data_IF_465694770539
#
_entry.id   IF_465694770539
#
_cell.length_a   1.000
_cell.length_b   1.000
_cell.length_c   1.000
_cell.angle_alpha   90.00
_cell.angle_beta   90.00
_cell.angle_gamma   90.00
#
_symmetry.space_group_name_H-M   'P 1'
#
loop_
_entity.id
_entity.type
_entity.pdbx_description
1 polymer ?
#
# COMPACT_ATOMS: atom_id res chain seq x y z
N UNK A 1 -5.72 3.41 -10.61
CA UNK A 1 -6.02 4.27 -10.12
C UNK A 1 -6.55 5.03 -10.37
N UNK A 2 -6.77 5.79 -11.06
CA UNK A 2 -7.14 7.21 -11.64
C UNK A 2 -8.84 7.07 -11.31
N UNK A 3 -9.56 5.89 -12.11
CA UNK A 3 -10.52 5.32 -12.03
C UNK A 3 -11.09 4.96 -10.98
N UNK A 4 -10.26 4.99 -9.80
CA UNK A 4 -11.12 4.09 -8.24
C UNK A 4 -11.28 5.93 -7.37
N UNK A 5 -10.91 7.11 -8.12
CA UNK A 5 -10.80 8.13 -7.13
C UNK A 5 -11.43 9.33 -7.77
N UNK A 6 -12.51 10.18 -7.11
CA UNK A 6 -12.38 11.20 -7.28
C UNK A 6 -11.59 12.22 -7.68
N UNK A 7 -11.86 13.53 -8.79
CA UNK A 7 -11.04 14.54 -9.56
C UNK A 7 -10.37 15.30 -8.24
N UNK A 8 -11.24 15.14 -7.03
CA UNK A 8 -10.90 16.04 -6.17
C UNK A 8 -9.55 15.28 -5.04
N UNK A 9 -9.91 13.58 -5.23
CA UNK A 9 -8.68 12.50 -4.67
C UNK A 9 -7.65 12.65 -5.39
N UNK A 10 -7.67 12.86 -6.91
CA UNK A 10 -6.85 12.34 -7.44
C UNK A 10 -5.64 13.99 -7.26
N UNK A 11 -6.38 15.09 -7.01
CA UNK A 11 -5.79 15.69 -7.24
C UNK A 11 -5.09 16.63 -5.58
N UNK A 12 -5.24 15.79 -4.59
CA UNK A 12 -5.18 15.72 -2.80
C UNK A 12 -3.48 15.11 -3.32
N UNK A 13 -2.62 16.74 -2.29
CA UNK A 13 -1.25 16.31 -2.04
C UNK A 13 -1.26 15.08 -1.00
N UNK A 14 0.24 13.61 -1.47
CA UNK A 14 0.37 12.67 -0.59
C UNK A 14 1.46 12.77 -0.16
N UNK A 15 1.74 11.76 1.05
CA UNK A 15 2.99 11.43 1.39
C UNK A 15 3.30 9.91 0.70
N UNK A 16 3.90 9.73 -0.06
CA UNK A 16 4.31 8.47 -0.60
C UNK A 16 5.25 7.45 0.53
N UNK A 17 4.95 6.39 0.76
CA UNK A 17 5.92 5.75 1.37
C UNK A 17 6.32 4.15 0.37
N UNK A 18 7.23 3.55 0.08
CA UNK A 18 7.79 2.59 -0.58
C UNK A 18 8.52 1.43 0.47
N UNK A 19 7.62 0.62 0.68
CA UNK A 19 8.10 -0.42 1.78
C UNK A 19 8.63 -2.06 1.09
N UNK A 20 9.58 -2.46 1.29
CA UNK A 20 9.76 -3.82 0.80
C UNK A 20 9.46 -4.80 2.52
N UNK A 21 8.49 -6.01 1.63
CA UNK A 21 8.00 -7.24 2.82
C UNK A 21 9.20 -8.06 2.60
N UNK A 22 9.66 -8.35 3.82
CA UNK A 22 10.34 -9.68 4.11
C UNK A 22 9.91 -10.29 4.71
N UNK A 23 10.35 -12.15 4.65
CA UNK A 23 9.99 -13.23 5.59
C UNK A 23 11.09 -13.75 5.37
N UNK A 24 11.73 -14.62 6.27
CA UNK A 24 13.25 -15.06 6.46
C UNK A 24 14.46 -15.28 5.40
N UNK A 25 14.40 -13.55 5.52
CA UNK A 25 15.72 -12.80 5.21
C UNK A 25 15.14 -13.18 3.46
N UNK A 26 13.94 -13.08 3.03
CA UNK A 26 13.39 -12.76 1.60
C UNK A 26 12.04 -12.01 1.55
N UNK A 27 12.45 -11.24 0.25
CA UNK A 27 11.59 -10.48 0.15
C UNK A 27 10.56 -10.81 -0.83
N UNK A 28 9.09 -11.09 -0.43
CA UNK A 28 7.74 -11.54 -0.32
C UNK A 28 7.24 -10.35 -1.23
N UNK A 29 6.85 -9.16 -1.10
CA UNK A 29 6.36 -7.68 -1.54
C UNK A 29 6.63 -6.52 -1.38
N UNK A 30 6.07 -5.54 -2.44
CA UNK A 30 6.50 -4.49 -1.81
C UNK A 30 5.42 -3.58 -1.87
N UNK A 31 4.74 -2.79 -0.75
CA UNK A 31 3.66 -1.65 -1.13
C UNK A 31 4.37 -0.15 -1.61
N UNK A 32 3.61 0.40 -2.24
CA UNK A 32 3.54 1.65 -2.37
C UNK A 32 2.49 2.56 -1.81
N UNK A 33 2.66 3.22 -0.79
CA UNK A 33 1.40 3.67 0.37
C UNK A 33 1.17 5.44 -0.31
N UNK A 34 0.08 5.65 -0.22
CA UNK A 34 0.08 7.39 -0.89
C UNK A 34 -0.94 7.56 0.00
N UNK A 35 -1.00 8.29 1.20
CA UNK A 35 -1.46 8.78 2.16
C UNK A 35 -1.53 10.43 2.01
N UNK A 36 -2.46 11.07 2.36
CA UNK A 36 -3.16 12.36 2.07
C UNK A 36 -2.50 13.29 3.27
N UNK A 37 -1.87 14.21 2.50
CA UNK A 37 -0.72 14.81 3.52
C UNK A 37 -1.28 15.78 4.16
N UNK A 38 -2.31 16.61 4.31
CA UNK A 38 -2.82 17.17 5.16
C UNK A 38 -3.14 16.18 6.77
N UNK A 39 -3.92 14.99 6.65
CA UNK A 39 -3.65 13.94 7.85
C UNK A 39 -2.78 13.90 8.72
N UNK A 40 -1.54 13.60 7.73
CA UNK A 40 -0.50 13.41 8.19
C UNK A 40 0.95 14.39 8.47
N UNK A 41 0.83 15.33 9.30
CA UNK A 41 1.92 16.48 9.30
C UNK A 41 3.33 15.42 9.69
N UNK A 42 4.18 15.79 8.65
CA UNK A 42 5.75 15.36 9.29
C UNK A 42 5.84 13.53 9.58
N UNK A 43 5.31 13.14 8.82
CA UNK A 43 4.82 11.64 8.14
C UNK A 43 6.26 11.70 7.91
N UNK A 44 6.86 11.97 6.60
CA UNK A 44 8.34 11.39 5.83
C UNK A 44 9.35 11.65 6.90
N UNK A 45 9.03 12.24 8.08
CA UNK A 45 10.16 12.50 8.52
C UNK A 45 9.97 11.96 10.00
N UNK A 46 9.42 10.65 10.07
CA UNK A 46 9.38 9.64 10.77
C UNK A 46 9.45 8.65 11.14
N UNK A 47 9.93 7.98 12.32
CA UNK A 47 10.26 5.90 11.98
C UNK A 47 9.05 5.73 12.06
N UNK A 48 8.47 4.86 11.35
CA UNK A 48 7.41 3.45 11.34
C UNK A 48 7.13 3.00 12.85
N UNK A 49 6.36 2.79 13.68
CA UNK A 49 6.04 2.02 15.03
C UNK A 49 6.11 0.13 13.92
N UNK A 50 6.73 -0.05 14.86
CA UNK A 50 7.63 -1.58 14.29
C UNK A 50 7.35 -2.08 12.57
N UNK A 51 7.92 -1.12 11.91
CA UNK A 51 7.52 -0.91 10.56
C UNK A 51 6.31 -0.65 9.58
N UNK A 52 5.35 -0.61 10.54
CA UNK A 52 3.64 -0.48 10.12
C UNK A 52 3.35 0.72 10.29
N UNK A 53 2.73 0.79 9.20
CA UNK A 53 2.12 2.30 8.45
C UNK A 53 0.95 2.52 9.50
N UNK A 54 -0.32 1.55 9.23
CA UNK A 54 -1.29 1.15 10.00
C UNK A 54 -1.61 1.84 11.50
N UNK A 55 -0.28 0.64 11.79
CA UNK A 55 -0.43 1.03 13.59
C UNK A 55 0.20 2.87 14.02
N UNK A 56 1.18 3.37 13.13
CA UNK A 56 1.87 4.70 13.31
C UNK A 56 0.37 5.57 13.12
N UNK A 57 -0.48 5.21 11.73
CA UNK A 57 -2.13 6.11 11.35
C UNK A 57 -2.26 6.04 12.78
N UNK A 58 -2.59 4.92 13.19
CA UNK A 58 -3.34 4.68 14.27
C UNK A 58 -3.03 5.61 15.78
N UNK A 59 -1.81 5.33 15.62
CA UNK A 59 -1.80 5.42 17.46
C UNK A 59 -0.99 7.26 17.45
N UNK A 60 0.18 7.47 16.76
CA UNK A 60 0.46 8.70 16.79
C UNK A 60 -0.40 9.99 15.72
N UNK A 61 -1.49 9.60 14.92
CA UNK A 61 -2.55 10.75 14.41
C UNK A 61 -3.68 10.00 14.32
N UNK A 62 -4.16 9.74 15.31
CA UNK A 62 -5.62 9.20 15.56
C UNK A 62 -6.56 8.41 14.57
N UNK A 63 -5.60 7.81 13.10
CA UNK A 63 -6.40 7.62 12.18
C UNK A 63 -6.71 5.85 11.96
N UNK A 64 -8.14 6.35 11.63
CA UNK A 64 -8.53 4.43 11.22
C UNK A 64 -9.74 4.58 9.81
N UNK A 65 -9.04 3.59 9.39
CA UNK A 65 -10.48 3.78 8.09
C UNK A 65 -11.75 3.47 8.80
N UNK A 66 -12.66 4.17 8.02
CA UNK A 66 -14.31 3.56 8.54
C UNK A 66 -14.38 2.95 6.94
N UNK A 67 -13.99 3.06 6.07
CA UNK A 67 -14.25 2.05 4.66
C UNK A 67 -12.84 1.87 4.01
N UNK A 68 -12.75 0.49 3.34
CA UNK A 68 -11.69 0.28 2.55
C UNK A 68 -11.66 -0.57 1.29
N UNK A 69 -12.16 -0.16 -0.17
CA UNK A 69 -12.14 -0.90 -1.35
C UNK A 69 -10.84 -1.66 -1.35
N UNK A 70 -11.16 -2.93 -1.79
CA UNK A 70 -9.43 -3.80 -2.10
C UNK A 70 -9.82 -4.45 -3.23
N UNK A 71 -8.87 -4.20 -4.32
CA UNK A 71 -8.63 -4.99 -5.90
C UNK A 71 -7.85 -5.84 -5.67
N UNK A 72 -8.20 -6.78 -6.15
CA UNK A 72 -6.92 -8.28 -6.10
C UNK A 72 -6.97 -8.40 -8.08
N UNK A 73 -5.47 -7.82 -8.92
CA UNK A 73 -5.46 -8.17 -9.77
C UNK A 73 -4.08 -9.23 -9.87
N UNK A 74 -4.26 -9.93 -11.62
CA UNK A 74 -2.99 -10.55 -11.66
C UNK A 74 -1.77 -9.32 -12.41
N UNK A 75 -0.53 -9.30 -12.28
CA UNK A 75 0.34 -8.89 -12.95
C UNK A 75 1.65 -9.18 -13.45
N UNK A 76 2.29 -8.79 -13.86
CA UNK A 76 3.90 -9.16 -13.98
C UNK A 76 4.99 -8.21 -13.68
N UNK A 77 5.65 -8.57 -13.07
CA UNK A 77 7.36 -8.04 -12.89
C UNK A 77 7.61 -7.08 -13.39
N UNK A 78 7.99 -5.49 -13.04
CA UNK A 78 8.69 -4.99 -14.29
C UNK A 78 9.94 -4.87 -13.69
N UNK A 79 10.84 -3.87 -14.31
CA UNK A 79 12.32 -3.66 -14.31
C UNK A 79 12.53 -3.40 -12.22
N UNK A 80 12.17 -2.51 -12.22
CA UNK A 80 11.74 -2.03 -10.36
C UNK A 80 11.58 -3.12 -9.51
N UNK A 81 10.20 -4.12 -9.94
CA UNK A 81 9.88 -5.01 -8.93
C UNK A 81 10.93 -6.40 -9.09
N UNK A 82 11.33 -6.56 -10.16
CA UNK A 82 12.25 -8.18 -10.38
C UNK A 82 13.49 -7.46 -9.75
N UNK A 83 13.95 -6.34 -9.90
CA UNK A 83 15.24 -6.30 -9.14
C UNK A 83 14.94 -6.32 -7.27
N UNK A 84 14.01 -5.49 -6.94
CA UNK A 84 13.69 -5.46 -5.08
C UNK A 84 13.13 -7.00 -5.10
N UNK A 85 12.45 -7.32 -5.68
CA UNK A 85 12.12 -8.87 -4.89
C UNK A 85 12.90 -10.10 -5.79
N UNK A 86 14.11 -9.95 -5.80
CA UNK A 86 15.09 -10.41 -6.09
C UNK A 86 14.14 -11.72 -7.18
N UNK A 87 13.63 -11.66 -8.55
CA UNK A 87 12.82 -12.02 -9.13
C UNK A 87 13.42 -11.92 -11.00
N UNK A 88 12.77 -12.40 -12.07
CA UNK A 88 12.72 -12.13 -12.90
C UNK A 88 11.63 -11.16 -13.56
N UNK A 89 12.47 -10.82 -14.91
CA UNK A 89 11.14 -10.17 -15.33
C UNK A 89 10.10 -10.68 -15.68
N UNK A 90 8.51 -9.93 -15.38
CA UNK A 90 7.36 -10.65 -16.19
C UNK A 90 7.19 -11.84 -15.21
N UNK A 91 7.62 -11.71 -13.92
CA UNK A 91 7.43 -13.09 -13.14
C UNK A 91 6.03 -12.58 -12.38
N UNK A 92 4.88 -14.05 -12.28
CA UNK A 92 3.65 -13.16 -11.80
C UNK A 92 3.59 -12.72 -10.78
N UNK A 93 2.66 -11.44 -10.43
CA UNK A 93 2.89 -10.97 -9.49
C UNK A 93 1.31 -11.01 -8.94
N UNK A 94 0.63 -11.61 -7.78
CA UNK A 94 -0.54 -10.22 -7.51
C UNK A 94 -0.41 -9.03 -6.97
N UNK A 95 -1.18 -8.33 -7.91
CA UNK A 95 -1.48 -7.11 -7.42
C UNK A 95 -2.86 -6.60 -6.64
N UNK A 96 -2.47 -6.22 -5.36
CA UNK A 96 -3.61 -5.55 -4.57
C UNK A 96 -3.68 -4.03 -4.33
N UNK A 97 -4.67 -3.15 -5.44
CA UNK A 97 -4.95 -1.74 -4.84
C UNK A 97 -5.66 -1.58 -3.93
N UNK A 98 -5.91 -0.64 -2.94
CA UNK A 98 -6.77 -0.62 -1.83
C UNK A 98 -6.65 1.16 -1.96
N UNK A 99 -8.53 2.08 -1.55
CA UNK A 99 -8.43 2.67 -1.34
C UNK A 99 -9.25 2.44 0.01
N UNK A 100 -8.46 3.70 0.94
CA UNK A 100 -9.37 3.62 2.09
C UNK A 100 -9.76 5.33 2.53
N UNK A 101 -11.02 5.42 3.62
CA UNK A 101 -11.65 6.73 3.35
C UNK A 101 -11.77 6.51 5.07
N UNK A 102 -11.68 7.65 5.60
CA UNK A 102 -11.91 7.81 6.85
C UNK A 102 -13.80 7.51 7.10
N UNK A 103 -14.51 7.74 8.29
CA UNK A 103 -15.99 6.98 8.51
C UNK A 103 -16.74 8.67 8.11
N UNK A 104 -16.13 10.45 7.91
CA UNK A 104 -16.29 11.20 7.10
C UNK A 104 -16.76 11.25 5.96
N UNK A 105 -16.04 10.08 5.49
CA UNK A 105 -15.57 10.11 3.74
C UNK A 105 -14.62 10.92 3.20
N UNK A 106 -13.54 11.44 3.90
CA UNK A 106 -12.74 11.77 3.96
C UNK A 106 -11.32 11.07 3.17
N UNK A 107 -10.84 11.09 2.47
CA UNK A 107 -9.71 10.11 1.91
C UNK A 107 -8.53 10.11 2.65
N UNK A 108 -8.29 8.85 3.39
CA UNK A 108 -6.74 8.74 4.21
C UNK A 108 -6.12 8.37 2.90
N UNK A 109 -5.62 7.15 2.35
CA UNK A 109 -4.59 6.25 2.20
C UNK A 109 -5.52 5.43 0.96
N UNK A 110 -4.50 5.67 -0.64
CA UNK A 110 -4.28 4.78 -1.38
C UNK A 110 -3.12 3.60 -1.37
N UNK A 111 -3.25 2.31 -1.88
CA UNK A 111 -2.17 1.66 -1.22
C UNK A 111 -1.80 0.99 -3.02
N UNK A 112 -1.44 0.35 -3.49
CA UNK A 112 -0.38 -0.69 -3.80
C UNK A 112 0.54 -1.91 -3.67
N UNK A 113 0.27 -2.80 -3.64
CA UNK A 113 0.83 -4.05 -2.48
C UNK A 113 1.16 -5.04 -4.13
N UNK A 114 2.24 -5.30 -4.09
CA UNK A 114 2.51 -6.38 -5.42
C UNK A 114 3.08 -8.00 -4.41
N UNK A 115 3.03 -8.96 -4.92
CA UNK A 115 3.13 -9.95 -4.09
C UNK A 115 3.77 -10.68 -4.75
N UNK A 116 4.82 -11.72 -5.02
CA UNK A 116 5.13 -12.25 -6.05
C UNK A 116 4.48 -14.33 -5.69
N UNK A 117 4.11 -14.40 -6.61
CA UNK A 117 3.14 -14.98 -6.82
C UNK A 117 3.84 -16.65 -6.37
N UNK A 118 5.04 -17.07 -6.63
CA UNK A 118 5.64 -17.60 -6.24
C UNK A 118 5.91 -18.23 -4.47
N UNK A 119 5.54 -16.87 -4.33
CA UNK A 119 6.13 -16.92 -2.19
C UNK A 119 4.65 -16.73 -1.23
N UNK A 120 3.80 -16.76 -2.34
CA UNK A 120 2.48 -16.24 -1.78
C UNK A 120 1.23 -17.09 -2.26
N UNK A 121 0.13 -17.25 -0.99
CA UNK A 121 -1.30 -17.42 -1.48
C UNK A 121 -2.07 -16.82 -0.21
N UNK A 122 -3.39 -16.50 -1.06
CA UNK A 122 -4.02 -15.69 -0.47
C UNK A 122 -5.02 -17.04 0.06
N UNK A 123 -5.51 -16.55 1.29
CA UNK A 123 -6.81 -17.26 2.11
C UNK A 123 -7.92 -16.45 2.75
N UNK A 124 -8.98 -16.52 2.36
CA UNK A 124 -10.40 -15.73 1.79
C UNK A 124 -11.17 -16.57 2.93
N UNK A 125 -12.10 -16.32 3.19
CA UNK A 125 -13.03 -16.88 4.44
C UNK A 125 -14.36 -15.54 4.35
N UNK A 126 -15.74 -16.11 4.43
CA UNK A 126 -16.78 -15.15 4.40
C UNK A 126 -16.99 -14.96 6.25
#
# INVERSE_FOLDING_TARGET
MTKLLSPEEVATKRVHLKRLHVVDHRAIGITDSWVAHALVPRLSRRTLIDGSLSRTLQEVYGLVPGDTNNYLEVGAAGSSEARLLNATLDAPLFVVWSVAHLADGRLLETTRTVWLGSRVRFHYTD
#
